data_IF_635108876046
#
_entry.id   IF_635108876046
#
_cell.length_a   1.000
_cell.length_b   1.000
_cell.length_c   1.000
_cell.angle_alpha   90.00
_cell.angle_beta   90.00
_cell.angle_gamma   90.00
#
_symmetry.space_group_name_H-M   'P 1'
#
loop_
_entity.id
_entity.type
_entity.pdbx_description
1 polymer ?
#
# COMPACT_ATOMS: atom_id res chain seq x y z
N UNK A 1 27.28 21.72 -20.42
CA UNK A 1 27.25 22.49 -19.25
C UNK A 1 26.73 21.61 -18.40
N UNK A 2 26.97 21.59 -17.60
CA UNK A 2 26.58 21.48 -15.81
C UNK A 2 25.33 22.03 -15.53
N UNK A 3 24.87 23.35 -16.19
CA UNK A 3 23.99 23.63 -15.91
C UNK A 3 22.68 22.97 -16.60
N UNK A 4 23.25 22.68 -18.01
CA UNK A 4 22.11 21.88 -18.96
C UNK A 4 22.25 20.15 -18.57
N UNK A 5 23.01 18.99 -17.81
CA UNK A 5 22.54 18.48 -16.99
C UNK A 5 21.92 18.95 -16.17
N UNK A 6 21.72 19.34 -15.03
CA UNK A 6 20.98 20.24 -14.00
C UNK A 6 19.74 20.46 -14.53
N UNK A 7 19.58 20.77 -15.58
CA UNK A 7 18.22 21.05 -15.75
C UNK A 7 17.44 19.88 -16.97
N UNK A 8 18.30 19.54 -17.38
CA UNK A 8 17.41 17.77 -17.97
C UNK A 8 17.35 17.20 -16.90
N UNK A 9 17.49 16.58 -15.27
CA UNK A 9 17.83 16.15 -14.75
C UNK A 9 16.42 16.71 -13.81
N UNK A 10 16.22 17.73 -13.83
CA UNK A 10 15.27 18.10 -12.86
C UNK A 10 13.59 17.88 -13.63
N UNK A 11 14.04 18.42 -15.19
CA UNK A 11 12.91 18.15 -15.98
C UNK A 11 12.43 16.38 -16.21
N UNK A 12 13.17 15.69 -16.13
CA UNK A 12 12.60 14.28 -16.07
C UNK A 12 12.47 14.07 -14.28
N UNK A 13 12.54 14.19 -13.03
CA UNK A 13 11.98 14.47 -11.83
C UNK A 13 10.98 14.83 -12.07
N UNK A 14 10.53 15.72 -12.63
CA UNK A 14 9.24 16.30 -12.85
C UNK A 14 8.57 15.70 -13.84
N UNK A 15 8.90 15.04 -14.51
CA UNK A 15 7.83 14.09 -15.54
C UNK A 15 7.35 12.61 -15.00
N UNK A 16 8.74 11.92 -13.76
CA UNK A 16 8.23 11.12 -13.04
C UNK A 16 7.65 11.64 -12.40
N UNK A 17 7.42 12.34 -11.48
CA UNK A 17 6.74 12.97 -10.39
C UNK A 17 5.09 13.14 -11.06
N UNK A 18 5.01 13.50 -12.35
CA UNK A 18 3.63 13.67 -12.63
C UNK A 18 3.00 12.16 -13.12
N UNK A 19 3.51 11.13 -13.17
CA UNK A 19 3.38 9.79 -13.81
C UNK A 19 3.19 9.41 -12.51
N UNK A 20 3.91 9.33 -11.71
CA UNK A 20 3.43 8.43 -10.57
C UNK A 20 2.34 9.22 -10.03
N UNK A 21 1.76 10.02 -9.90
CA UNK A 21 0.63 10.97 -9.52
C UNK A 21 -0.63 10.40 -10.50
N UNK A 22 -0.45 10.11 -11.89
CA UNK A 22 -1.23 9.84 -12.49
C UNK A 22 -1.65 8.16 -12.58
N UNK A 23 -0.63 7.63 -12.21
CA UNK A 23 -0.17 5.93 -11.78
C UNK A 23 -1.28 5.64 -10.42
N UNK A 24 -1.17 7.32 -9.31
CA UNK A 24 -1.85 6.53 -8.05
C UNK A 24 -3.69 7.42 -8.47
N UNK A 25 -3.92 7.82 -9.36
CA UNK A 25 -5.36 8.58 -9.93
C UNK A 25 -5.70 7.32 -10.03
N UNK A 26 -5.40 6.63 -11.12
CA UNK A 26 -5.87 5.20 -11.27
C UNK A 26 -5.88 4.02 -10.21
N UNK A 27 -4.95 4.49 -9.45
CA UNK A 27 -5.18 3.23 -8.34
C UNK A 27 -5.86 3.85 -6.70
N UNK A 28 -6.80 4.78 -7.05
CA UNK A 28 -7.39 5.68 -5.97
C UNK A 28 -7.96 4.78 -4.90
N UNK A 29 -8.60 3.76 -5.59
CA UNK A 29 -9.41 2.75 -4.58
C UNK A 29 -8.74 2.36 -3.39
N UNK A 30 -7.40 2.02 -3.78
CA UNK A 30 -5.90 1.24 -2.64
C UNK A 30 -4.92 2.04 -2.37
N UNK A 31 -4.72 2.78 -3.00
CA UNK A 31 -3.28 4.07 -2.75
C UNK A 31 -3.83 5.53 -2.73
N UNK A 32 -3.18 6.00 -1.83
CA UNK A 32 -3.48 7.63 -1.90
C UNK A 32 -2.41 8.06 -1.62
N UNK A 33 -1.67 9.49 -2.35
CA UNK A 33 0.30 9.52 -1.80
C UNK A 33 -0.86 11.25 -1.98
N UNK A 34 0.43 11.37 -0.72
CA UNK A 34 0.16 13.16 -0.55
C UNK A 34 1.08 13.32 -0.75
N UNK A 35 1.31 14.47 -1.36
CA UNK A 35 3.05 15.33 -1.95
C UNK A 35 3.51 16.20 -0.49
N UNK A 36 4.75 15.96 -0.63
CA UNK A 36 5.08 16.82 0.52
C UNK A 36 5.80 18.07 -0.05
N UNK A 37 5.18 19.05 0.25
CA UNK A 37 5.65 19.98 -0.38
C UNK A 37 7.09 20.49 -0.02
N UNK A 38 8.35 20.65 -0.17
CA UNK A 38 9.55 20.68 0.21
C UNK A 38 10.63 22.33 0.22
N UNK A 39 9.20 22.92 -1.05
CA UNK A 39 9.64 24.44 -1.60
C UNK A 39 9.54 25.56 -0.20
N UNK A 40 10.19 26.06 -0.34
CA UNK A 40 10.27 26.94 0.87
C UNK A 40 9.57 28.53 0.65
N UNK A 41 9.10 28.77 1.69
CA UNK A 41 7.70 29.76 1.95
C UNK A 41 9.25 31.18 2.31
N UNK A 42 8.64 31.87 1.24
CA UNK A 42 9.40 33.38 1.06
C UNK A 42 9.51 34.02 3.25
N UNK A 43 10.52 34.20 3.25
CA UNK A 43 10.50 34.27 4.94
C UNK A 43 9.97 36.34 4.45
N UNK A 44 9.61 36.48 4.13
CA UNK A 44 9.08 38.23 3.64
C UNK A 44 10.72 39.56 3.62
N UNK A 45 11.72 38.58 4.21
CA UNK A 45 13.22 39.42 4.14
C UNK A 45 14.05 38.96 3.17
N UNK A 46 13.98 38.39 1.88
CA UNK A 46 14.39 37.66 1.11
C UNK A 46 14.93 36.17 1.16
N UNK A 47 15.08 35.97 2.24
CA UNK A 47 15.07 34.45 2.23
C UNK A 47 14.04 33.23 2.12
N UNK A 48 14.06 32.31 2.39
CA UNK A 48 13.03 31.15 2.70
C UNK A 48 13.02 30.21 3.04
N UNK A 49 12.26 30.17 4.14
CA UNK A 49 11.74 28.73 5.27
C UNK A 49 11.55 27.73 4.69
N UNK A 50 12.47 26.54 4.91
CA UNK A 50 11.57 25.49 4.83
C UNK A 50 10.71 25.11 5.49
N UNK A 51 9.34 24.30 5.02
CA UNK A 51 8.33 24.24 5.80
C UNK A 51 8.66 22.81 6.30
N UNK A 52 9.20 21.75 5.64
CA UNK A 52 9.43 20.57 6.19
C UNK A 52 10.68 20.37 6.48
N UNK A 53 10.67 19.34 7.87
CA UNK A 53 11.76 18.48 8.01
C UNK A 53 12.90 17.90 6.78
N UNK A 54 14.47 18.56 6.99
CA UNK A 54 15.41 17.70 5.85
C UNK A 54 15.14 16.59 5.67
N UNK A 55 15.26 16.38 4.37
CA UNK A 55 15.42 15.03 3.47
C UNK A 55 13.89 14.26 3.78
N UNK A 56 12.59 14.66 3.86
CA UNK A 56 11.63 14.83 3.79
C UNK A 56 11.53 13.93 2.18
N UNK A 57 10.50 13.32 2.36
CA UNK A 57 10.44 12.26 1.00
C UNK A 57 9.32 13.40 0.27
N UNK A 58 9.51 12.80 -1.53
CA UNK A 58 8.61 13.49 -2.03
C UNK A 58 6.68 13.68 -2.15
N UNK A 59 6.82 12.15 -1.68
CA UNK A 59 5.54 11.64 -0.99
C UNK A 59 5.36 11.35 0.16
N UNK A 60 4.34 11.34 0.86
CA UNK A 60 4.03 9.92 1.90
C UNK A 60 2.54 9.24 0.92
N UNK A 61 2.01 8.12 1.43
CA UNK A 61 1.12 7.46 1.17
C UNK A 61 0.56 6.34 1.80
N UNK A 62 -0.36 5.63 1.63
CA UNK A 62 -1.41 4.74 2.41
C UNK A 62 -1.76 4.25 1.46
N UNK A 63 -1.33 2.60 1.35
CA UNK A 63 -1.93 1.56 0.65
C UNK A 63 -2.90 0.42 1.26
N UNK A 64 -3.93 0.37 1.01
CA UNK A 64 -5.23 0.13 1.51
C UNK A 64 -4.90 -2.18 1.37
N UNK A 65 -4.79 -2.23 2.11
CA UNK A 65 -4.71 -3.59 1.95
C UNK A 65 -5.52 -4.45 3.20
N UNK A 66 -6.98 -4.60 2.90
CA UNK A 66 -7.67 -5.89 3.68
C UNK A 66 -8.49 -4.57 4.51
N UNK A 67 -8.94 -2.98 4.07
CA UNK A 67 -9.40 -1.97 5.03
C UNK A 67 -8.23 -1.60 6.16
N UNK A 68 -6.74 -2.31 6.07
CA UNK A 68 -5.59 -1.71 6.92
C UNK A 68 -4.72 -0.54 5.97
N UNK A 69 -4.60 0.63 6.24
CA UNK A 69 -3.56 1.89 5.62
C UNK A 69 -2.06 1.18 6.71
N UNK A 70 -1.35 0.57 4.84
CA UNK A 70 0.12 0.37 5.23
C UNK A 70 0.93 1.46 4.76
N UNK A 71 1.86 2.04 5.32
CA UNK A 71 1.98 3.59 4.70
C UNK A 71 3.50 3.26 4.15
N UNK A 72 3.47 4.18 3.48
CA UNK A 72 4.61 4.19 2.37
C UNK A 72 5.05 5.31 2.43
N UNK A 73 6.69 5.80 1.92
CA UNK A 73 7.29 7.41 1.30
C UNK A 73 8.01 6.77 -0.26
N UNK A 74 7.59 7.43 -0.86
CA UNK A 74 8.63 7.73 -2.48
C UNK A 74 9.44 9.15 -2.33
N UNK A 75 10.38 8.54 -2.48
CA UNK A 75 11.63 9.73 -2.93
C UNK A 75 11.36 9.41 -4.55
N UNK A 76 11.14 11.00 -5.29
CA UNK A 76 11.13 10.58 -6.78
C UNK A 76 12.76 11.24 -7.20
N UNK A 77 13.26 10.10 -8.20
CA UNK A 77 14.71 10.60 -8.63
C UNK A 77 14.77 9.85 -10.27
N UNK A 78 15.64 10.96 -10.74
CA UNK A 78 15.76 10.93 -12.09
C UNK A 78 16.42 9.42 -12.09
N UNK A 79 16.69 8.82 -13.37
CA UNK A 79 17.47 7.79 -13.64
C UNK A 79 18.77 7.66 -13.17
N UNK A 80 19.56 8.60 -12.87
CA UNK A 80 20.83 8.62 -12.44
C UNK A 80 20.81 9.61 -10.95
N UNK A 81 19.70 9.68 -10.33
CA UNK A 81 19.62 10.84 -9.23
C UNK A 81 20.01 9.45 -8.10
N UNK A 82 20.75 10.27 -7.05
CA UNK A 82 20.83 9.72 -5.86
C UNK A 82 20.65 10.29 -4.84
N UNK A 83 19.83 9.56 -3.52
CA UNK A 83 19.89 10.43 -2.16
C UNK A 83 20.78 10.95 -1.72
N UNK A 84 20.46 12.00 -1.00
CA UNK A 84 21.24 12.94 -0.28
C UNK A 84 21.42 12.16 1.18
N UNK A 85 22.17 12.37 2.08
CA UNK A 85 22.23 12.14 3.12
C UNK A 85 21.32 12.47 4.16
N UNK A 86 20.57 13.69 4.29
CA UNK A 86 19.61 13.61 4.66
C UNK A 86 18.32 12.63 4.05
N UNK A 87 18.11 12.67 3.22
CA UNK A 87 17.12 11.59 3.14
C UNK A 87 17.83 10.16 3.26
N UNK A 88 18.76 9.68 3.29
CA UNK A 88 18.98 8.42 3.72
C UNK A 88 18.82 8.62 5.28
N UNK A 89 18.95 9.32 5.96
CA UNK A 89 18.86 9.52 7.46
C UNK A 89 17.46 9.97 7.40
N UNK A 90 16.54 10.48 7.03
CA UNK A 90 15.23 10.21 7.26
C UNK A 90 14.50 8.93 6.93
N UNK A 91 14.92 8.30 5.75
CA UNK A 91 14.43 6.86 5.28
C UNK A 91 14.67 5.79 6.79
N UNK A 92 15.96 6.30 6.94
CA UNK A 92 16.52 5.16 8.71
C UNK A 92 15.33 5.37 9.30
N UNK A 93 14.86 6.56 9.81
CA UNK A 93 14.15 6.83 10.96
C UNK A 93 12.39 6.58 10.84
N UNK A 94 12.26 6.64 9.12
CA UNK A 94 10.91 6.44 8.61
C UNK A 94 10.68 4.60 9.03
N UNK A 95 11.83 4.19 8.41
CA UNK A 95 11.92 2.35 8.35
C UNK A 95 11.53 2.32 10.08
N UNK A 96 12.20 2.78 11.06
CA UNK A 96 12.00 2.38 12.35
C UNK A 96 10.59 2.57 12.67
N UNK A 97 9.74 3.33 12.15
CA UNK A 97 8.51 3.51 12.48
C UNK A 97 7.65 2.37 11.88
N UNK A 98 8.61 1.73 10.97
CA UNK A 98 7.45 0.48 10.07
C UNK A 98 6.85 1.42 8.65
N UNK A 99 7.43 2.62 8.56
CA UNK A 99 7.37 2.70 7.22
C UNK A 99 7.85 2.47 5.80
N UNK A 100 7.20 1.56 4.63
CA UNK A 100 8.09 1.20 3.90
C UNK A 100 8.50 2.49 2.91
N UNK A 101 9.89 2.54 2.30
CA UNK A 101 10.84 3.56 2.30
C UNK A 101 11.12 3.07 0.98
N UNK A 102 10.78 3.80 -0.39
CA UNK A 102 10.93 3.32 -1.68
C UNK A 102 11.56 4.61 -2.36
N UNK A 103 12.93 4.68 -3.36
CA UNK A 103 13.10 5.51 -3.95
C UNK A 103 12.21 4.86 -5.46
N UNK A 104 12.28 6.53 -6.62
CA UNK A 104 10.53 5.63 -7.57
C UNK A 104 11.67 6.23 -8.86
N UNK A 105 11.85 6.02 -10.14
CA UNK A 105 12.58 6.80 -10.89
C UNK A 105 11.37 6.05 -11.99
N UNK A 106 10.24 5.82 -11.68
CA UNK A 106 9.30 5.47 -13.25
C UNK A 106 7.75 5.21 -11.94
N UNK A 107 7.00 4.93 -12.77
CA UNK A 107 5.38 4.85 -12.43
C UNK A 107 5.53 2.81 -12.25
N UNK A 108 6.50 2.75 -13.18
CA UNK A 108 6.14 1.01 -12.86
C UNK A 108 7.29 0.39 -11.73
N UNK A 109 8.16 1.45 -11.11
CA UNK A 109 8.78 1.15 -9.93
C UNK A 109 7.62 1.68 -8.17
N UNK A 110 6.89 2.29 -8.71
CA UNK A 110 5.76 2.76 -8.05
C UNK A 110 4.53 1.26 -7.81
N UNK A 111 4.47 0.89 -8.49
CA UNK A 111 3.89 -0.31 -9.14
C UNK A 111 4.73 -1.55 -8.36
N UNK A 112 5.41 -1.61 -8.60
CA UNK A 112 6.37 -2.54 -8.32
C UNK A 112 6.97 -2.71 -6.47
N UNK A 113 6.56 -1.41 -5.85
CA UNK A 113 6.77 -1.11 -4.42
C UNK A 113 5.31 -1.62 -3.97
N UNK A 114 4.39 -0.87 -4.33
CA UNK A 114 3.27 -1.43 -3.97
C UNK A 114 3.15 -2.98 -3.97
N UNK A 115 3.46 -3.82 -5.04
CA UNK A 115 3.09 -5.18 -4.77
C UNK A 115 4.15 -5.91 -4.13
N UNK A 116 5.68 -5.05 -3.35
CA UNK A 116 6.02 -5.72 -2.02
C UNK A 116 5.35 -5.56 -1.00
N UNK A 117 4.86 -4.53 -1.26
CA UNK A 117 4.22 -4.22 0.69
C UNK A 117 3.36 -5.02 0.42
N UNK A 118 2.57 -5.37 -0.52
CA UNK A 118 1.16 -6.54 -0.71
C UNK A 118 1.81 -8.01 -0.25
N UNK A 119 2.75 -8.25 -0.70
CA UNK A 119 3.36 -9.25 -0.56
C UNK A 119 4.01 -9.70 1.05
N UNK A 120 4.71 -8.57 1.20
CA UNK A 120 5.01 -8.52 2.53
C UNK A 120 4.23 -8.75 3.48
N UNK A 121 3.23 -7.84 3.25
CA UNK A 121 1.70 -7.69 4.80
C UNK A 121 0.68 -8.65 4.28
N UNK A 122 0.72 -9.40 3.51
CA UNK A 122 -0.77 -10.12 2.98
C UNK A 122 -0.69 -11.53 3.88
N UNK A 123 0.45 -11.53 4.56
CA UNK A 123 0.68 -13.19 4.96
C UNK A 123 0.62 -12.64 6.75
N UNK A 124 1.12 -11.31 7.14
CA UNK A 124 0.93 -10.85 9.06
C UNK A 124 -0.50 -10.35 9.11
N UNK A 125 -1.35 -9.98 8.07
CA UNK A 125 -2.85 -9.32 8.14
C UNK A 125 -3.28 -10.98 8.27
N UNK A 126 -3.48 -11.86 9.63
CA UNK A 126 -4.21 -13.03 9.78
C UNK A 126 -5.48 -12.40 10.15
N UNK A 127 -6.57 -12.78 9.56
CA UNK A 127 -7.79 -12.47 9.74
C UNK A 127 -8.30 -12.25 11.13
N UNK A 128 -7.68 -13.13 12.42
CA UNK A 128 -7.80 -13.15 13.50
C UNK A 128 -6.77 -11.61 14.63
N UNK A 129 -6.08 -10.97 13.62
CA UNK A 129 -5.23 -10.10 14.28
C UNK A 129 -6.56 -8.53 13.85
N UNK A 130 -7.12 -9.09 12.36
CA UNK A 130 -8.41 -8.13 11.92
C UNK A 130 -9.75 -8.04 13.58
N UNK A 131 -9.80 -9.28 13.24
CA UNK A 131 -11.18 -9.74 14.16
C UNK A 131 -10.34 -9.26 15.64
N UNK A 132 -9.71 -9.15 16.51
CA UNK A 132 -9.11 -8.80 18.05
C UNK A 132 -8.89 -7.14 17.41
N UNK A 133 -8.78 -6.72 16.55
CA UNK A 133 -8.77 -5.19 16.69
C UNK A 133 -9.64 -4.07 15.99
N UNK A 134 -10.85 -5.17 15.49
CA UNK A 134 -12.18 -4.47 14.79
C UNK A 134 -12.99 -5.98 15.45
N UNK A 135 -13.47 -5.43 16.84
CA UNK A 135 -14.33 -6.46 17.51
C UNK A 135 -15.83 -6.53 16.53
N UNK A 136 -15.93 -5.37 15.34
CA UNK A 136 -17.18 -5.39 14.48
C UNK A 136 -17.49 -5.94 13.74
N UNK A 137 -15.91 -6.35 13.17
CA UNK A 137 -15.72 -7.30 12.05
C UNK A 137 -15.41 -9.04 12.21
N UNK A 138 -15.48 -9.25 13.76
CA UNK A 138 -15.28 -10.70 14.18
C UNK A 138 -16.36 -11.05 13.47
N UNK A 139 -17.61 -10.99 13.10
CA UNK A 139 -18.55 -11.75 12.54
C UNK A 139 -18.35 -12.02 11.16
N UNK A 140 -17.52 -11.01 10.61
CA UNK A 140 -17.14 -11.04 9.46
C UNK A 140 -16.31 -11.71 8.67
N UNK A 141 -15.43 -12.03 9.72
CA UNK A 141 -14.27 -12.81 9.58
C UNK A 141 -14.54 -14.03 9.79
N UNK A 142 -15.32 -14.46 10.88
CA UNK A 142 -15.95 -15.56 11.12
C UNK A 142 -16.59 -16.50 9.81
N UNK A 143 -17.22 -15.33 9.23
CA UNK A 143 -18.32 -15.95 8.25
C UNK A 143 -17.30 -16.00 6.62
N UNK A 144 -16.47 -15.30 6.46
CA UNK A 144 -15.60 -15.83 5.48
C UNK A 144 -14.54 -17.23 5.76
N UNK A 145 -14.36 -18.19 6.76
CA UNK A 145 -13.48 -19.02 6.97
C UNK A 145 -14.35 -20.19 7.03
N UNK A 146 -14.20 -20.99 6.35
CA UNK A 146 -15.04 -22.12 7.10
C UNK A 146 -13.42 -23.56 7.45
N UNK A 147 -13.75 -24.06 8.45
CA UNK A 147 -12.92 -25.27 8.52
C UNK A 147 -13.27 -26.17 7.94
N UNK A 148 -12.69 -26.67 7.05
CA UNK A 148 -13.34 -27.79 6.29
C UNK A 148 -11.55 -29.27 6.22
N UNK A 149 -12.28 -30.64 6.98
CA UNK A 149 -11.36 -31.67 7.56
C UNK A 149 -10.96 -32.40 5.82
N UNK A 150 -9.97 -32.22 5.34
CA UNK A 150 -9.55 -33.42 4.09
C UNK A 150 -9.60 -34.84 4.50
N UNK A 151 -9.72 -35.44 3.08
CA UNK A 151 -9.88 -36.37 3.49
C UNK A 151 -8.82 -37.42 4.44
N UNK A 152 -7.77 -36.80 5.02
CA UNK A 152 -6.98 -37.42 5.84
C UNK A 152 -7.27 -36.70 7.20
N UNK A 153 -8.01 -35.78 7.57
CA UNK A 153 -8.79 -35.21 8.54
C UNK A 153 -8.32 -34.09 8.89
N UNK A 154 -7.12 -33.80 8.45
CA UNK A 154 -6.23 -32.39 8.24
C UNK A 154 -7.46 -31.39 8.49
N UNK A 155 -7.46 -30.57 9.53
CA UNK A 155 -8.19 -29.15 9.05
C UNK A 155 -7.44 -28.40 8.35
N UNK A 156 -8.26 -27.58 6.95
CA UNK A 156 -7.63 -27.12 5.75
C UNK A 156 -9.02 -25.66 6.37
N UNK A 157 -8.23 -24.34 6.24
CA UNK A 157 -9.53 -23.42 6.47
C UNK A 157 -9.36 -22.44 5.13
N UNK A 158 -10.49 -22.54 4.39
CA UNK A 158 -10.66 -22.15 3.43
C UNK A 158 -11.89 -20.94 3.18
N UNK A 159 -11.91 -20.41 2.13
CA UNK A 159 -12.94 -18.89 1.99
C UNK A 159 -14.15 -19.33 1.75
N UNK A 160 -15.52 -18.97 2.03
CA UNK A 160 -16.47 -19.16 1.56
C UNK A 160 -16.77 -19.18 0.41
N UNK A 161 -15.70 -18.19 -0.05
CA UNK A 161 -16.54 -17.81 -1.84
C UNK A 161 -15.85 -19.09 -2.49
N UNK A 162 -15.07 -20.15 -2.32
CA UNK A 162 -14.20 -21.17 -2.60
C UNK A 162 -15.28 -22.25 -2.72
N UNK A 163 -16.31 -21.93 -1.95
CA UNK A 163 -17.42 -22.85 -1.56
C UNK A 163 -18.66 -22.87 -2.59
N UNK A 164 -18.94 -21.48 -2.96
CA UNK A 164 -19.62 -21.08 -4.43
C UNK A 164 -19.79 -21.31 -5.46
N UNK A 165 -20.48 -22.27 -5.82
CA UNK A 165 -20.60 -22.78 -6.74
C UNK A 165 -21.22 -21.55 -8.16
N UNK A 166 -20.34 -21.87 -9.09
CA UNK A 166 -20.52 -21.14 -10.05
C UNK A 166 -21.80 -20.75 -10.69
N UNK A 167 -22.26 -19.69 -10.43
CA UNK A 167 -23.72 -20.04 -11.02
C UNK A 167 -24.33 -20.40 -11.93
N UNK A 168 -23.65 -20.67 -13.27
CA UNK A 168 -24.07 -20.96 -14.55
C UNK A 168 -23.78 -22.85 -14.27
N UNK A 169 -23.71 -23.32 -12.46
CA UNK A 169 -23.33 -24.67 -12.52
C UNK A 169 -25.20 -24.85 -12.03
N UNK A 170 -26.05 -24.77 -12.35
CA UNK A 170 -27.66 -24.93 -11.70
C UNK A 170 -27.75 -26.45 -11.21
N UNK A 171 -27.15 -26.96 -10.07
CA UNK A 171 -28.00 -28.25 -9.41
C UNK A 171 -27.44 -27.61 -8.02
N UNK A 172 -28.65 -27.31 -7.66
CA UNK A 172 -28.81 -26.82 -6.30
C UNK A 172 -29.02 -28.42 -5.39
N UNK A 173 -28.03 -27.77 -4.72
CA UNK A 173 -28.61 -28.93 -3.09
C UNK A 173 -29.72 -29.17 -2.70
N UNK A 174 -29.74 -29.86 -2.76
CA UNK A 174 -31.34 -30.92 -1.68
C UNK A 174 -31.20 -30.36 -0.51
N UNK A 175 -32.65 -29.61 0.07
CA UNK A 175 -32.99 -28.86 0.97
C UNK A 175 -32.30 -29.77 2.09
N UNK A 176 -32.15 -29.46 3.09
CA UNK A 176 -32.02 -29.70 4.92
C UNK A 176 -33.43 -29.72 5.08
N UNK A 177 -33.80 -31.34 5.38
CA UNK A 177 -34.98 -31.22 6.21
C UNK A 177 -34.86 -31.33 7.56
N UNK A 178 -35.73 -29.62 7.94
CA UNK A 178 -35.57 -29.73 9.21
C UNK A 178 -36.26 -30.87 10.03
N UNK A 179 -35.88 -32.04 10.89
CA UNK A 179 -36.19 -32.69 11.49
C UNK A 179 -37.12 -31.99 12.59
N UNK A 180 -38.24 -32.05 13.27
CA UNK A 180 -39.31 -31.90 14.32
C UNK A 180 -38.38 -31.91 15.85
N UNK A 181 -38.56 -31.26 16.63
CA UNK A 181 -38.44 -31.34 18.18
C UNK A 181 -39.48 -32.41 18.35
N UNK A 182 -39.26 -32.97 19.31
CA UNK A 182 -39.58 -33.98 20.58
C UNK A 182 -39.05 -33.49 21.90
#
# INVERSE_FOLDING_TARGET
TELQKKQQKNSNEKEVTKDVQDWARVRAKTVRLFRIQTTGIPDGKGGFRTNNEKGSPDFLGAYLLAKIPILFAFEIKSPTGKQSDSQKNWQKQAEGFGINYFIIKSWEEAESAIQKIHKKHRNKISWGFLGNRYPEHRELVNNLWIEVKDSSGKVKRTTRSSIIPDPKNKKRPDKIQDSPGG
#
